data_IF_392720479439
#
_entry.id   IF_392720479439
#
_cell.length_a   1.000
_cell.length_b   1.000
_cell.length_c   1.000
_cell.angle_alpha   90.00
_cell.angle_beta   90.00
_cell.angle_gamma   90.00
#
_symmetry.space_group_name_H-M   'P 1'
#
loop_
_entity.id
_entity.type
_entity.pdbx_description
1 polymer ?
#
# COMPACT_ATOMS: atom_id res chain seq x y z
N UNK A 1 -1.22 -1.48 15.51
CA UNK A 1 -0.97 -2.03 14.04
C UNK A 1 -0.02 -1.46 13.01
N UNK A 2 -0.03 -0.05 12.83
CA UNK A 2 1.30 0.37 11.95
C UNK A 2 2.59 -0.02 12.30
N UNK A 3 3.10 0.63 13.27
CA UNK A 3 4.14 0.12 14.14
C UNK A 3 4.74 -0.91 14.85
N UNK A 4 4.27 -1.66 14.60
CA UNK A 4 4.01 -3.53 15.06
C UNK A 4 4.93 -3.93 13.66
N UNK A 5 4.31 -3.46 12.01
CA UNK A 5 4.97 -3.98 11.22
C UNK A 5 6.17 -3.10 10.24
N UNK A 6 6.68 -2.08 11.13
CA UNK A 6 7.46 -1.17 10.57
C UNK A 6 7.40 -0.48 10.14
N UNK A 7 5.99 -0.29 9.33
CA UNK A 7 5.50 0.55 8.42
C UNK A 7 5.18 1.97 8.35
N UNK A 8 6.28 2.69 7.79
CA UNK A 8 6.04 4.09 8.11
C UNK A 8 4.81 4.74 7.23
N UNK A 9 4.33 5.71 8.23
CA UNK A 9 2.98 6.32 7.54
C UNK A 9 3.58 7.09 6.10
N UNK A 10 4.38 7.83 6.20
CA UNK A 10 4.62 8.68 5.29
C UNK A 10 5.18 7.79 3.26
N UNK A 11 5.44 6.24 4.21
CA UNK A 11 5.31 5.50 2.83
C UNK A 11 3.62 4.92 1.86
N UNK A 12 3.64 5.09 3.47
CA UNK A 12 1.56 5.50 3.21
C UNK A 12 1.28 6.31 2.31
N UNK A 13 0.91 7.41 2.75
CA UNK A 13 0.83 8.65 2.39
C UNK A 13 1.44 8.65 0.59
N UNK A 14 3.07 8.55 0.53
CA UNK A 14 3.89 9.01 -0.52
C UNK A 14 3.47 7.60 -1.70
N UNK A 15 2.70 6.62 -1.13
CA UNK A 15 1.67 5.39 -2.01
C UNK A 15 0.75 5.75 -2.80
N UNK A 16 -0.56 6.56 -1.86
CA UNK A 16 -1.58 7.16 -2.50
C UNK A 16 -1.44 8.78 -3.12
N UNK A 17 -0.83 9.22 -2.62
CA UNK A 17 -0.37 10.41 -3.88
C UNK A 17 0.72 10.26 -4.84
N UNK A 18 1.72 9.55 -4.62
CA UNK A 18 2.86 8.85 -5.78
C UNK A 18 2.26 7.29 -6.51
N UNK A 19 1.24 7.23 -6.72
CA UNK A 19 1.15 5.60 -6.34
C UNK A 19 1.97 5.05 -7.89
N UNK A 20 2.61 4.04 -7.85
CA UNK A 20 2.93 2.91 -9.22
C UNK A 20 2.06 2.72 -10.12
N UNK A 21 1.21 1.50 -9.12
CA UNK A 21 0.47 1.51 -10.08
C UNK A 21 -1.28 1.39 -9.07
N UNK A 22 -2.15 1.27 -9.47
CA UNK A 22 -3.66 1.16 -8.52
C UNK A 22 -4.05 0.07 -9.11
N UNK A 23 -4.83 -0.58 -8.48
CA UNK A 23 -5.68 -1.99 -8.98
C UNK A 23 -7.17 -1.71 -7.83
N UNK A 24 -8.72 -1.90 -8.64
CA UNK A 24 -9.40 -1.38 -8.03
C UNK A 24 -9.75 -3.28 -7.75
N UNK A 25 -10.26 -3.65 -6.53
CA UNK A 25 -10.66 -4.78 -6.40
C UNK A 25 -11.78 -4.76 -6.07
N UNK A 26 -12.57 -6.35 -6.20
CA UNK A 26 -13.83 -6.67 -6.11
C UNK A 26 -14.57 -6.00 -5.62
N UNK A 27 -14.53 -5.86 -4.75
CA UNK A 27 -15.24 -4.80 -3.14
C UNK A 27 -15.17 -3.49 -3.45
N UNK A 28 -14.89 -2.79 -4.89
CA UNK A 28 -14.79 -1.30 -4.84
C UNK A 28 -13.82 -1.00 -4.34
N UNK A 29 -12.99 -1.23 -3.53
CA UNK A 29 -11.56 -0.86 -3.18
C UNK A 29 -10.51 -0.41 -3.90
N UNK A 30 -9.83 0.41 -3.58
CA UNK A 30 -8.54 0.99 -4.31
C UNK A 30 -7.42 0.48 -3.82
N UNK A 31 -6.90 -0.39 -4.60
CA UNK A 31 -5.43 -0.78 -4.38
C UNK A 31 -4.36 0.01 -4.85
N UNK A 32 -3.61 -0.02 -3.92
CA UNK A 32 -2.37 1.33 -4.41
C UNK A 32 -1.37 0.36 -3.78
N UNK A 33 -0.09 0.10 -5.10
CA UNK A 33 1.11 -0.49 -5.31
C UNK A 33 2.14 0.29 -5.39
N UNK A 34 3.40 0.68 -4.45
CA UNK A 34 4.46 1.31 -4.15
C UNK A 34 5.55 0.39 -4.41
N UNK A 35 6.80 0.29 -5.00
CA UNK A 35 7.93 -0.40 -4.61
C UNK A 35 8.76 0.73 -3.54
N UNK A 36 9.20 0.39 -1.94
CA UNK A 36 9.78 0.77 -1.05
C UNK A 36 10.84 0.59 -0.92
N UNK A 37 12.04 1.27 -2.17
CA UNK A 37 13.53 1.00 -1.93
C UNK A 37 13.98 1.06 -0.83
N UNK A 38 13.71 1.72 0.16
CA UNK A 38 14.15 2.19 0.93
C UNK A 38 14.09 0.78 2.29
N UNK A 39 13.20 -0.02 1.95
CA UNK A 39 13.03 -1.62 2.56
C UNK A 39 12.75 -2.70 1.87
N UNK A 40 14.24 -2.77 1.36
CA UNK A 40 14.76 -3.85 0.52
C UNK A 40 13.89 -3.91 -1.25
N UNK A 41 13.60 -2.93 -1.46
CA UNK A 41 12.56 -2.75 -2.68
C UNK A 41 11.20 -3.34 -2.48
N UNK A 42 10.78 -4.30 -1.58
CA UNK A 42 9.56 -4.54 -1.24
C UNK A 42 8.30 -3.36 -1.18
N UNK A 43 7.51 -4.28 -2.21
CA UNK A 43 6.40 -3.59 -2.42
C UNK A 43 5.27 -3.45 -1.52
N UNK A 44 4.66 -1.78 -1.22
CA UNK A 44 4.11 -1.44 -0.29
C UNK A 44 2.34 -1.72 -1.10
N UNK A 45 1.90 -2.60 -0.26
CA UNK A 45 0.15 -2.34 -0.87
C UNK A 45 -0.69 -1.79 0.09
N UNK A 46 -1.54 -0.92 -0.33
CA UNK A 46 -2.06 0.36 0.39
C UNK A 46 -3.54 -0.34 -0.16
N UNK A 47 -4.69 -0.46 0.93
CA UNK A 47 -5.89 -0.50 0.60
C UNK A 47 -6.70 0.79 1.15
N UNK A 48 -7.39 1.05 -0.10
CA UNK A 48 -8.29 2.45 0.29
C UNK A 48 -9.70 1.96 0.10
N UNK A 49 -10.26 2.74 0.86
CA UNK A 49 -11.96 2.45 0.93
C UNK A 49 -12.56 3.82 0.19
N UNK A 50 -13.10 4.19 -0.92
CA UNK A 50 -13.21 5.37 -1.67
C UNK A 50 -14.80 5.64 -0.90
N UNK A 51 -15.45 4.67 -0.44
CA UNK A 51 -17.16 4.39 -0.07
C UNK A 51 -17.52 5.45 0.77
N UNK A 52 -16.44 5.54 1.58
CA UNK A 52 -16.09 6.23 3.11
C UNK A 52 -15.97 7.87 2.80
N UNK A 53 -16.22 8.91 3.63
CA UNK A 53 -15.87 9.99 3.79
C UNK A 53 -15.91 10.42 5.21
N UNK A 54 -14.29 10.61 5.16
CA UNK A 54 -13.49 10.99 4.55
C UNK A 54 -12.89 9.31 4.40
N UNK A 55 -12.12 9.37 2.98
CA UNK A 55 -11.55 7.91 2.45
C UNK A 55 -10.17 7.43 3.68
N UNK A 56 -10.52 6.11 3.66
CA UNK A 56 -10.24 5.63 4.88
C UNK A 56 -9.37 4.35 4.45
N UNK A 57 -8.50 4.25 4.81
CA UNK A 57 -7.51 3.38 4.89
C UNK A 57 -7.55 1.82 5.74
N UNK A 58 -7.73 1.06 4.70
CA UNK A 58 -8.38 0.03 5.17
C UNK A 58 -7.69 -1.25 5.80
N UNK A 59 -6.46 -1.05 4.78
CA UNK A 59 -5.46 -2.34 5.22
C UNK A 59 -4.06 -1.64 4.58
N UNK A 60 -2.65 -1.83 5.10
CA UNK A 60 -1.86 -1.44 4.22
C UNK A 60 -0.40 -3.02 4.76
N UNK A 61 0.22 -3.51 3.95
CA UNK A 61 1.21 -4.36 4.26
C UNK A 61 2.09 -4.02 3.38
N UNK A 62 3.30 -5.03 3.71
CA UNK A 62 4.06 -5.24 2.17
C UNK A 62 3.65 -6.75 2.01
N UNK A 63 3.57 -6.53 0.28
CA UNK A 63 3.72 -8.31 -0.17
C UNK A 63 5.26 -8.29 -0.34
N UNK A 64 4.96 -9.94 0.53
CA UNK A 64 6.23 -10.81 0.59
C UNK A 64 6.54 -11.60 0.16
N UNK A 65 5.26 -12.02 -1.33
CA UNK A 65 5.61 -13.08 -2.00
C UNK A 65 6.10 -12.16 -3.48
N UNK A 66 5.78 -11.14 -3.37
CA UNK A 66 6.65 -10.26 -4.72
C UNK A 66 7.99 -9.77 -4.41
N UNK A 67 8.69 -10.94 -3.76
CA UNK A 67 10.49 -11.02 -3.75
C UNK A 67 10.80 -10.94 -5.00
N UNK A 68 11.14 -9.90 -5.97
CA UNK A 68 11.94 -9.49 -6.93
C UNK A 68 12.75 -11.08 -7.21
N UNK A 69 12.08 -12.24 -8.58
CA UNK A 69 13.07 -13.34 -8.81
C UNK A 69 14.04 -13.01 -9.59
N UNK A 70 15.25 -12.83 -9.10
CA UNK A 70 16.31 -12.59 -9.47
C UNK A 70 16.45 -13.44 -10.72
#
# INVERSE_FOLDING_TARGET
MLQERNIHEEWVWRTIDSYGWKNIGEDNNIHYFKSIPEHDGRILHVVVNPHVSPKKIVTVFFDRRARRQQ
#
